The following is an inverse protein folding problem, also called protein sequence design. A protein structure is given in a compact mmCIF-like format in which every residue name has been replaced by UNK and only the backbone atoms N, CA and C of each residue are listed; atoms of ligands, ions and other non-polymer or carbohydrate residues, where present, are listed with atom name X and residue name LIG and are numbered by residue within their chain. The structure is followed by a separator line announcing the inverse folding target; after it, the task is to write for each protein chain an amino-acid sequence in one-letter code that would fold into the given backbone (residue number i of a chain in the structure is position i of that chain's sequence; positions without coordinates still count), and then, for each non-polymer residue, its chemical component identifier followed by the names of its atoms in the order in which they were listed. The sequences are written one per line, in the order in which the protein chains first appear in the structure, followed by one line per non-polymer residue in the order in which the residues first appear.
data_IF_033613534842
#
_entry.id   IF_033613534842
#
_cell.length_a   1.000
_cell.length_b   1.000
_cell.length_c   1.000
_cell.angle_alpha   90.00
_cell.angle_beta   90.00
_cell.angle_gamma   90.00
#
_symmetry.space_group_name_H-M   'P 1'
#
loop_
_entity.id
_entity.type
_entity.pdbx_description
1 polymer ?
#
# COMPACT_ATOMS: atom_id res chain seq x y z
N UNK A 1 -28.89 25.26 9.93
CA UNK A 1 -27.27 25.81 9.33
C UNK A 1 -26.64 24.92 9.76
N UNK A 2 -26.07 24.96 9.17
CA UNK A 2 -24.24 23.65 8.53
C UNK A 2 -23.56 24.40 9.57
N UNK A 3 -22.85 23.89 10.27
CA UNK A 3 -21.74 24.80 11.51
C UNK A 3 -20.17 24.49 10.13
N UNK A 4 -19.60 25.78 10.33
CA UNK A 4 -18.08 25.47 9.69
C UNK A 4 -17.87 24.08 9.78
N UNK A 5 -18.24 24.01 10.89
CA UNK A 5 -17.50 21.89 10.76
C UNK A 5 -17.90 20.65 10.12
N UNK A 6 -19.31 21.43 9.65
CA UNK A 6 -20.16 20.66 9.06
C UNK A 6 -19.50 20.61 7.57
N UNK A 7 -19.29 21.88 7.10
CA UNK A 7 -19.04 22.14 5.54
C UNK A 7 -16.97 21.77 5.41
N UNK A 8 -16.58 21.58 6.01
CA UNK A 8 -15.04 21.03 5.92
C UNK A 8 -15.32 19.67 5.74
N UNK A 9 -16.37 19.00 7.24
CA UNK A 9 -16.17 17.77 6.87
C UNK A 9 -16.61 17.18 5.50
N UNK A 10 -17.81 17.46 4.69
CA UNK A 10 -18.44 17.53 3.56
C UNK A 10 -17.07 17.36 2.55
N UNK A 11 -16.38 18.49 2.08
CA UNK A 11 -15.17 18.58 1.85
C UNK A 11 -14.30 17.50 1.79
N UNK A 12 -13.94 17.64 3.17
CA UNK A 12 -13.17 16.33 3.00
C UNK A 12 -13.60 15.06 2.94
N UNK A 13 -14.51 14.36 3.60
CA UNK A 13 -14.57 12.96 3.49
C UNK A 13 -16.21 12.79 2.03
N UNK A 14 -16.46 14.05 1.57
CA UNK A 14 -17.80 13.93 0.65
C UNK A 14 -17.04 13.69 -0.89
N UNK A 15 -16.86 12.52 -1.81
CA UNK A 15 -16.71 13.08 -3.27
C UNK A 15 -17.79 13.40 -3.61
N UNK A 16 -19.27 13.26 -3.26
CA UNK A 16 -20.08 13.58 -4.06
C UNK A 16 -20.21 15.26 -4.76
N UNK A 17 -19.63 15.82 -3.72
CA UNK A 17 -19.61 17.42 -4.14
C UNK A 17 -18.59 17.86 -5.35
N UNK A 18 -18.77 18.86 -6.17
CA UNK A 18 -17.78 19.34 -6.73
C UNK A 18 -16.62 19.74 -6.05
N UNK A 19 -16.42 20.47 -4.61
CA UNK A 19 -15.57 20.94 -4.00
C UNK A 19 -14.32 19.90 -3.65
N UNK A 20 -15.31 18.78 -2.96
CA UNK A 20 -14.48 17.46 -2.67
C UNK A 20 -14.24 16.71 -3.63
N UNK A 21 -14.26 15.90 -4.74
CA UNK A 21 -13.86 16.10 -6.01
C UNK A 21 -12.42 16.89 -6.14
N UNK A 22 -12.58 18.35 -6.38
CA UNK A 22 -11.58 18.89 -6.44
C UNK A 22 -10.19 19.20 -5.24
N UNK A 23 -10.77 19.14 -4.26
CA UNK A 23 -9.56 18.50 -2.83
C UNK A 23 -9.09 17.41 -3.23
N UNK A 24 -9.65 16.55 -3.47
CA UNK A 24 -9.33 14.76 -3.92
C UNK A 24 -8.16 14.89 -4.93
N UNK A 25 -8.56 15.40 -6.13
CA UNK A 25 -7.75 15.47 -7.69
C UNK A 25 -6.77 16.46 -6.96
N UNK A 26 -6.69 17.93 -5.87
CA UNK A 26 -5.77 18.54 -5.94
C UNK A 26 -4.67 17.58 -5.04
N UNK A 27 -5.43 16.87 -4.12
CA UNK A 27 -4.22 16.45 -3.07
C UNK A 27 -3.38 15.21 -3.51
N UNK A 28 -3.95 14.01 -4.40
CA UNK A 28 -3.68 13.43 -4.94
C UNK A 28 -2.12 13.95 -6.09
N UNK A 29 -2.26 15.13 -7.00
CA UNK A 29 -1.58 15.74 -7.68
C UNK A 29 -0.42 15.99 -6.52
N UNK A 30 -0.67 16.57 -5.52
CA UNK A 30 0.49 17.08 -4.62
C UNK A 30 1.55 15.57 -4.05
N UNK A 31 0.78 14.22 -3.94
CA UNK A 31 1.57 13.44 -3.18
C UNK A 31 2.19 13.00 -4.15
N UNK A 32 1.36 12.81 -5.56
CA UNK A 32 2.40 12.09 -6.88
C UNK A 32 3.56 13.43 -6.98
N UNK A 33 3.47 14.52 -7.26
CA UNK A 33 4.36 15.54 -7.23
C UNK A 33 5.49 15.35 -6.01
N UNK A 34 5.11 15.11 -5.21
CA UNK A 34 5.96 15.10 -3.61
C UNK A 34 6.38 13.69 -3.49
N UNK A 35 6.17 12.82 -3.96
CA UNK A 35 7.15 11.56 -4.02
C UNK A 35 8.05 11.90 -5.85
N UNK A 36 7.84 12.56 -7.08
CA UNK A 36 8.72 12.98 -8.05
C UNK A 36 9.66 13.42 -7.45
N UNK A 37 9.23 14.51 -6.01
CA UNK A 37 10.67 15.25 -5.69
C UNK A 37 11.47 14.69 -4.98
N UNK A 38 11.06 13.30 -4.56
CA UNK A 38 12.26 12.86 -3.31
C UNK A 38 12.58 11.74 -4.47
N UNK A 39 12.08 10.97 -5.56
CA UNK A 39 12.72 10.50 -6.78
C UNK A 39 14.33 11.41 -7.37
N UNK A 40 13.90 12.37 -7.66
CA UNK A 40 14.67 13.70 -7.93
C UNK A 40 15.72 14.03 -6.79
N UNK A 41 15.15 13.96 -5.53
CA UNK A 41 16.34 14.14 -4.50
C UNK A 41 17.25 12.94 -4.48
N UNK A 42 16.69 12.09 -4.80
CA UNK A 42 17.26 10.82 -4.76
C UNK A 42 18.80 10.43 -5.66
N UNK A 43 18.96 11.01 -6.76
CA UNK A 43 19.73 11.56 -7.33
C UNK A 43 20.95 12.69 -7.57
N UNK A 44 22.44 11.71 -7.22
CA UNK A 44 22.96 12.84 -6.47
C UNK A 44 23.46 14.18 -7.05
N UNK A 45 23.79 13.86 -8.09
CA UNK A 45 23.60 15.34 -9.52
C UNK A 45 22.55 16.52 -9.24
N UNK A 46 21.20 15.86 -8.72
CA UNK A 46 20.28 16.72 -8.67
C UNK A 46 20.02 17.39 -7.46
N UNK A 47 20.72 16.39 -6.64
CA UNK A 47 20.53 17.01 -5.05
C UNK A 47 21.84 17.92 -4.78
N UNK A 48 22.88 17.99 -5.37
CA UNK A 48 23.62 18.78 -5.31
C UNK A 48 23.65 20.29 -5.72
N UNK A 49 22.83 20.29 -7.41
CA UNK A 49 22.44 21.43 -7.62
C UNK A 49 21.45 22.43 -7.36
N UNK A 50 20.59 21.38 -6.82
CA UNK A 50 19.10 21.71 -6.62
C UNK A 50 18.73 21.68 -5.17
N UNK A 51 19.30 21.17 -3.97
CA UNK A 51 19.30 20.36 -3.04
C UNK A 51 18.46 21.56 -2.01
N UNK A 52 18.73 22.76 -2.03
CA UNK A 52 17.99 24.07 -1.20
C UNK A 52 15.86 24.14 -2.08
N UNK A 53 16.63 23.89 -3.27
CA UNK A 53 14.74 24.16 -3.59
C UNK A 53 14.19 22.88 -3.32
N UNK A 54 14.56 21.66 -3.39
CA UNK A 54 14.39 20.51 -3.16
C UNK A 54 13.73 20.73 -1.47
N UNK A 55 14.48 20.86 -0.46
CA UNK A 55 13.88 21.14 0.67
C UNK A 55 13.04 22.08 0.88
N UNK A 56 13.08 23.41 0.42
CA UNK A 56 11.98 23.97 0.05
C UNK A 56 10.79 23.41 -0.27
N UNK A 57 10.68 22.89 -0.92
CA UNK A 57 9.83 22.23 -1.66
C UNK A 57 8.98 21.13 -0.60
N UNK A 58 10.19 20.23 -0.08
CA UNK A 58 9.53 19.05 0.59
C UNK A 58 8.69 19.81 1.73
N UNK A 59 9.63 20.89 2.70
CA UNK A 59 8.62 21.70 3.43
C UNK A 59 7.66 21.89 3.26
N UNK A 60 6.92 23.35 1.97
CA UNK A 60 5.68 22.95 1.72
C UNK A 60 4.66 21.35 1.41
N UNK A 61 5.26 20.87 0.88
CA UNK A 61 4.35 19.50 1.09
C UNK A 61 4.20 18.73 2.32
N UNK A 62 5.32 18.83 2.91
CA UNK A 62 5.01 18.30 4.27
C UNK A 62 3.79 19.29 5.38
N UNK A 63 4.04 20.86 4.97
CA UNK A 63 3.06 21.53 5.89
C UNK A 63 1.80 21.70 5.23
N UNK A 64 1.60 21.19 3.88
CA UNK A 64 0.73 21.09 3.54
C UNK A 64 -0.31 19.45 4.00
N UNK A 65 0.27 18.81 4.11
CA UNK A 65 0.01 17.18 4.37
C UNK A 65 -0.44 17.15 6.00
N UNK A 66 0.53 18.05 6.62
CA UNK A 66 0.18 18.56 8.09
C UNK A 66 -1.39 18.96 8.07
N UNK A 67 -1.22 20.60 7.51
CA UNK A 67 -2.62 21.00 7.28
C UNK A 67 -4.03 19.70 7.15
N UNK A 68 -4.00 18.90 6.25
CA UNK A 68 -4.91 17.99 5.75
C UNK A 68 -5.22 17.01 7.07
N UNK A 69 -3.92 17.08 7.39
CA UNK A 69 -4.06 15.66 8.90
C UNK A 69 -4.77 16.30 9.90
N UNK A 70 -4.97 17.56 10.76
CA UNK A 70 -5.31 18.29 11.15
C UNK A 70 -6.48 18.88 11.07
N UNK A 71 -6.91 19.10 10.18
CA UNK A 71 -8.29 19.03 9.54
C UNK A 71 -8.93 18.08 9.70
N UNK A 72 -8.28 16.87 9.10
CA UNK A 72 -9.23 16.09 9.23
C UNK A 72 -9.21 15.57 10.61
N UNK A 73 -9.06 15.34 11.46
CA UNK A 73 -8.74 15.29 12.86
C UNK A 73 -9.86 16.35 13.46
N UNK A 74 -9.63 17.64 13.24
CA UNK A 74 -10.61 18.63 13.89
C UNK A 74 -12.07 18.26 13.50
N UNK A 75 -12.29 17.59 11.71
CA UNK A 75 -13.76 17.79 11.39
C UNK A 75 -15.06 16.21 12.23
N UNK A 76 -13.64 15.32 12.65
CA UNK A 76 -14.01 14.33 13.08
C UNK A 76 -14.38 14.26 15.14
N UNK A 77 -15.62 13.53 15.59
CA UNK A 77 -16.13 14.06 17.04
C UNK A 77 -15.23 13.30 18.17
N UNK A 78 -14.95 12.56 17.30
CA UNK A 78 -13.78 11.39 18.53
C UNK A 78 -12.71 11.50 18.20
N UNK A 79 -11.57 12.15 18.23
CA UNK A 79 -10.29 12.43 17.78
C UNK A 79 -9.13 11.01 17.32
N UNK A 80 -10.00 10.27 18.57
CA UNK A 80 -8.98 8.97 18.96
C UNK A 80 -9.52 7.88 17.95
N UNK A 81 -10.60 7.63 17.72
CA UNK A 81 -11.39 7.08 16.45
C UNK A 81 -10.53 6.95 15.01
N UNK A 82 -9.98 8.14 14.81
CA UNK A 82 -9.59 8.65 13.12
C UNK A 82 -7.83 8.31 13.10
N UNK A 83 -7.30 9.15 14.43
CA UNK A 83 -5.68 8.74 14.87
C UNK A 83 -5.52 7.22 14.41
N UNK A 84 -6.38 6.43 15.24
CA UNK A 84 -6.01 4.86 14.81
C UNK A 84 -6.70 4.22 14.09
N UNK A 85 -7.40 4.66 13.13
CA UNK A 85 -7.86 4.61 11.85
C UNK A 85 -6.62 3.57 11.03
N UNK A 86 -6.78 2.62 9.94
CA UNK A 86 -5.72 2.81 9.05
C UNK A 86 -5.58 3.83 8.11
N UNK A 87 -5.95 4.59 8.02
CA UNK A 87 -5.74 5.82 7.05
C UNK A 87 -5.20 6.81 7.71
N UNK A 88 -5.93 7.28 9.12
CA UNK A 88 -5.25 7.73 9.99
C UNK A 88 -3.63 7.28 10.46
N UNK A 89 -3.12 6.54 10.42
CA UNK A 89 -2.37 5.20 10.22
C UNK A 89 -0.91 6.01 9.49
N UNK A 90 -1.81 6.01 7.99
CA UNK A 90 -1.25 6.02 6.79
C UNK A 90 -0.73 7.54 6.69
N UNK A 91 -1.28 8.48 6.88
CA UNK A 91 -1.37 10.13 7.06
C UNK A 91 -0.01 10.25 8.35
N UNK A 92 -0.34 9.65 8.99
CA UNK A 92 0.74 9.81 10.32
C UNK A 92 1.95 9.53 9.65
N UNK A 93 2.17 8.44 9.06
CA UNK A 93 3.63 7.50 8.56
C UNK A 93 4.09 8.68 7.57
N UNK A 94 3.20 8.87 6.59
CA UNK A 94 3.66 10.44 5.67
C UNK A 94 4.43 11.59 6.28
N UNK A 95 4.07 11.87 7.82
CA UNK A 95 4.19 13.24 8.49
C UNK A 95 5.49 12.49 9.05
N UNK A 96 5.86 11.50 9.66
CA UNK A 96 6.80 11.41 10.61
C UNK A 96 8.48 11.67 10.21
N UNK A 97 8.56 10.93 9.36
CA UNK A 97 10.22 11.04 8.68
C UNK A 97 10.57 12.41 8.82
N UNK A 98 9.79 13.18 8.02
CA UNK A 98 10.09 15.24 8.17
C UNK A 98 10.14 15.62 9.67
N UNK A 99 9.24 15.19 10.51
CA UNK A 99 9.28 15.54 12.00
C UNK A 99 10.49 14.86 12.87
N UNK A 100 10.92 14.05 12.05
CA UNK A 100 11.66 13.01 13.18
C UNK A 100 13.01 13.47 13.01
N UNK A 101 13.48 13.69 11.68
CA UNK A 101 14.45 14.17 11.24
C UNK A 101 14.99 15.62 11.54
N UNK A 102 14.25 16.76 12.52
CA UNK A 102 14.07 18.23 12.85
C UNK A 102 14.92 17.65 14.36
N UNK A 103 13.84 16.99 15.51
CA UNK A 103 13.96 16.30 16.94
C UNK A 103 15.35 15.51 16.90
N UNK A 104 16.15 14.84 16.02
CA UNK A 104 17.38 14.17 16.58
C UNK A 104 18.15 14.53 15.81
N UNK A 105 19.18 15.83 16.28
CA UNK A 105 20.51 16.72 15.74
C UNK A 105 21.87 15.33 16.11
N UNK A 106 22.60 15.04 15.31
CA UNK A 106 24.09 14.51 15.91
C UNK A 106 24.34 13.84 14.84
N UNK A 107 25.92 13.56 14.92
CA UNK A 107 26.97 12.93 13.75
C UNK A 107 26.56 11.51 13.48
N UNK A 108 26.38 10.47 14.76
CA UNK A 108 26.05 9.13 14.86
C UNK A 108 24.41 9.22 14.04
N UNK A 109 23.95 10.25 13.86
CA UNK A 109 22.38 10.07 13.90
C UNK A 109 22.14 10.45 11.96
N UNK A 110 23.72 11.06 11.41
CA UNK A 110 23.32 10.79 10.06
C UNK A 110 23.47 9.76 9.17
N UNK A 111 23.69 9.30 9.54
CA UNK A 111 22.92 7.39 8.79
C UNK A 111 21.34 7.58 8.62
N UNK A 112 20.54 7.49 10.14
CA UNK A 112 19.84 6.93 10.69
C UNK A 112 18.67 8.32 9.88
N UNK A 113 19.11 9.46 10.09
CA UNK A 113 18.44 10.88 9.30
C UNK A 113 18.66 10.44 7.44
N UNK A 114 19.51 9.65 6.62
CA UNK A 114 19.26 9.07 5.67
C UNK A 114 18.71 8.01 5.03
N UNK A 115 18.38 7.33 6.18
CA UNK A 115 17.45 6.63 6.26
C UNK A 115 15.56 7.11 6.22
N UNK A 116 15.49 7.78 6.72
CA UNK A 116 14.38 8.61 7.09
C UNK A 116 13.92 9.40 5.99
N UNK A 117 14.98 10.10 5.65
CA UNK A 117 14.80 10.95 4.04
C UNK A 117 14.10 9.51 2.98
N UNK A 118 14.58 8.23 2.90
CA UNK A 118 14.10 7.67 1.73
C UNK A 118 12.49 7.43 2.45
N UNK A 119 12.24 7.01 3.82
CA UNK A 119 10.86 6.70 4.29
C UNK A 119 9.58 7.84 4.16
N UNK A 120 9.94 8.83 3.52
CA UNK A 120 9.24 9.61 3.04
C UNK A 120 8.81 8.88 1.68
N UNK A 121 9.24 8.04 1.21
CA UNK A 121 8.29 7.45 -0.26
C UNK A 121 7.29 6.85 0.39
N UNK A 122 6.92 6.67 1.65
CA UNK A 122 5.16 6.48 2.27
C UNK A 122 4.44 7.62 2.01
N UNK A 123 4.54 8.46 1.80
CA UNK A 123 3.81 9.20 1.37
C UNK A 123 2.93 9.03 0.35
N UNK A 124 3.55 8.02 -0.40
CA UNK A 124 2.80 7.12 -1.45
C UNK A 124 1.45 6.69 -1.17
N UNK A 125 1.38 6.54 0.04
CA UNK A 125 0.30 4.95 0.37
C UNK A 125 -0.33 5.87 1.16
N UNK A 126 -0.41 7.10 0.97
CA UNK A 126 -1.86 8.15 1.34
C UNK A 126 -3.00 7.86 -0.33
N UNK A 127 -2.29 7.10 -1.39
CA UNK A 127 -2.45 7.57 -2.38
C UNK A 127 -3.69 6.03 -2.46
N UNK A 128 -3.76 5.29 -1.04
CA UNK A 128 -4.91 4.14 -0.76
C UNK A 128 -5.51 4.74 -0.66
N UNK A 129 -6.12 5.93 -0.09
CA UNK A 129 -7.76 6.57 0.51
C UNK A 129 -8.14 7.07 -0.73
N UNK A 130 -7.46 7.07 -1.81
CA UNK A 130 -8.20 7.68 -3.22
C UNK A 130 -8.94 6.67 -4.06
N UNK A 131 -8.61 5.63 -3.64
CA UNK A 131 -9.30 4.59 -4.50
C UNK A 131 -10.64 3.91 -3.38
N UNK A 132 -11.51 4.58 -3.68
CA UNK A 132 -12.89 4.20 -2.74
C UNK A 132 -12.76 2.90 -3.08
N UNK A 133 -12.54 2.19 -4.35
CA UNK A 133 -12.24 0.70 -4.33
C UNK A 133 -11.03 -0.04 -3.67
N UNK A 134 -10.25 0.48 -3.08
CA UNK A 134 -9.58 -0.36 -2.29
C UNK A 134 -9.79 -0.68 -0.83
N UNK A 135 -10.87 0.22 -0.09
CA UNK A 135 -11.76 -0.31 0.67
C UNK A 135 -12.04 -1.94 0.20
N UNK A 136 -12.99 -2.17 -0.65
CA UNK A 136 -13.59 -3.14 -1.29
C UNK A 136 -12.49 -4.07 -1.81
N UNK A 137 -11.37 -3.73 -2.05
CA UNK A 137 -9.87 -4.54 -2.28
C UNK A 137 -9.70 -5.23 -0.80
N UNK A 138 -9.77 -4.45 0.13
CA UNK A 138 -8.99 -4.49 1.67
C UNK A 138 -9.90 -5.59 2.15
N UNK A 139 -11.12 -5.03 1.94
CA UNK A 139 -12.01 -6.44 2.74
C UNK A 139 -12.68 -7.79 2.05
N UNK A 140 -12.04 -7.57 0.49
CA UNK A 140 -11.88 -8.92 0.06
C UNK A 140 -10.56 -9.92 0.54
N UNK A 141 -9.68 -8.99 0.42
CA UNK A 141 -8.11 -9.43 0.81
C UNK A 141 -8.33 -10.19 2.54
N UNK A 142 -9.27 -9.63 3.47
CA UNK A 142 -9.62 -9.96 4.72
C UNK A 142 -10.57 -10.95 4.42
N UNK A 143 -11.56 -11.04 3.39
CA UNK A 143 -11.94 -12.47 3.95
C UNK A 143 -11.60 -12.72 3.21
N UNK A 144 -10.49 -13.16 2.09
CA UNK A 144 -10.07 -14.24 1.54
C UNK A 144 -8.93 -14.83 1.98
N UNK A 145 -8.31 -14.31 3.75
CA UNK A 145 -7.17 -14.32 4.02
C UNK A 145 -6.72 -15.50 4.13
N UNK A 146 -7.55 -16.46 4.61
CA UNK A 146 -7.29 -17.90 4.52
C UNK A 146 -7.35 -18.62 3.62
N UNK A 147 -7.73 -18.57 2.28
CA UNK A 147 -7.43 -19.10 1.04
C UNK A 147 -6.11 -18.61 0.36
N UNK A 148 -6.18 -17.25 0.46
CA UNK A 148 -4.59 -16.70 0.12
C UNK A 148 -3.25 -17.32 1.19
N UNK A 149 -3.60 -17.66 2.50
CA UNK A 149 -2.82 -18.44 3.31
C UNK A 149 -2.32 -19.83 2.59
N UNK A 150 -3.40 -20.51 2.42
CA UNK A 150 -3.14 -21.76 2.06
C UNK A 150 -2.23 -21.81 0.58
N UNK A 151 -2.82 -20.84 -0.40
CA UNK A 151 -2.11 -20.60 -1.42
C UNK A 151 -1.13 -20.57 -1.66
N UNK A 152 -0.66 -19.68 -0.65
CA UNK A 152 0.57 -19.27 -0.31
C UNK A 152 1.51 -20.10 0.10
N UNK A 153 1.04 -20.93 1.30
CA UNK A 153 2.06 -21.94 2.16
C UNK A 153 1.96 -23.43 0.80
N UNK A 154 1.33 -23.59 -0.26
CA UNK A 154 1.35 -24.47 -1.14
C UNK A 154 2.53 -23.81 -2.00
N UNK A 155 2.36 -23.04 -2.63
CA UNK A 155 3.31 -22.13 -3.58
C UNK A 155 4.95 -21.95 -2.69
N UNK A 156 5.11 -21.89 -1.99
CA UNK A 156 6.18 -22.18 -0.93
C UNK A 156 6.87 -23.20 -1.01
N UNK A 157 5.66 -24.16 -0.37
CA UNK A 157 6.75 -25.67 -0.38
C UNK A 157 6.80 -25.98 -1.90
N UNK A 158 5.97 -25.60 -2.75
CA UNK A 158 6.28 -26.45 -4.04
C UNK A 158 7.69 -25.74 -4.51
N UNK A 159 8.10 -24.59 -4.28
CA UNK A 159 9.62 -24.10 -4.74
C UNK A 159 10.14 -24.68 -3.57
N UNK A 160 10.49 -24.97 -2.82
CA UNK A 160 11.38 -25.05 -2.05
C UNK A 160 11.86 -26.81 -2.43
N UNK A 161 10.42 -27.91 -2.72
CA UNK A 161 10.58 -28.56 -2.98
C UNK A 161 11.60 -28.82 -4.66
N UNK A 162 10.90 -28.39 -5.72
CA UNK A 162 11.62 -28.05 -6.62
C UNK A 162 12.79 -27.56 -6.88
N UNK A 163 13.47 -26.22 -6.10
CA UNK A 163 14.62 -25.96 -5.80
C UNK A 163 15.58 -26.91 -5.14
N UNK A 164 15.20 -28.17 -4.42
CA UNK A 164 15.73 -29.08 -3.60
C UNK A 164 16.60 -30.06 -4.84
N UNK A 165 15.43 -30.71 -5.56
CA UNK A 165 15.31 -31.10 -6.88
C UNK A 165 16.63 -30.79 -7.66
N UNK A 166 15.97 -29.33 -8.21
CA UNK A 166 17.52 -28.59 -9.18
C UNK A 166 18.64 -28.57 -8.37
N UNK A 167 18.36 -28.47 -7.17
CA UNK A 167 19.74 -28.74 -6.30
C UNK A 167 20.58 -30.21 -6.81
N UNK A 168 20.23 -30.57 -6.32
CA UNK A 168 20.38 -32.70 -6.57
C UNK A 168 20.71 -32.93 -8.57
N UNK A 169 20.30 -31.92 -9.11
CA UNK A 169 20.34 -32.85 -10.61
C UNK A 169 21.06 -31.40 -11.37
N UNK A 170 21.44 -30.10 -10.65
CA UNK A 170 22.29 -29.26 -11.43
C UNK A 170 23.73 -29.25 -10.85
N UNK A 171 23.38 -28.89 -9.62
CA UNK A 171 24.64 -28.78 -8.64
C UNK A 171 25.24 -27.24 -8.45
N UNK A 172 26.61 -27.42 -8.16
CA UNK A 172 27.35 -26.49 -8.16
C UNK A 172 27.81 -25.54 -9.62
N UNK A 173 27.62 -25.98 -10.58
CA UNK A 173 28.24 -26.01 -11.59
C UNK A 173 27.74 -25.67 -12.80
N UNK A 174 26.57 -25.35 -12.34
CA UNK A 174 25.34 -24.45 -12.70
C UNK A 174 24.51 -23.15 -12.35
N UNK A 175 25.37 -22.87 -10.46
CA UNK A 175 25.34 -21.99 -9.89
C UNK A 175 23.86 -22.18 -8.96
N UNK A 176 23.48 -23.87 -8.72
CA UNK A 176 22.37 -24.29 -7.73
C UNK A 176 23.40 -24.75 -6.51
N UNK A 177 24.16 -23.85 -6.18
CA UNK A 177 25.23 -24.04 -4.83
C UNK A 177 24.63 -24.63 -3.66
N UNK A 178 23.24 -24.08 -3.55
CA UNK A 178 22.62 -23.98 -1.72
C UNK A 178 21.23 -24.52 -2.25
N UNK A 179 20.45 -25.55 -1.21
CA UNK A 179 18.94 -25.35 -1.56
C UNK A 179 18.39 -23.92 -1.72
N UNK A 180 19.03 -22.87 -0.53
CA UNK A 180 18.36 -21.32 -0.70
C UNK A 180 18.16 -20.98 -1.75
N UNK A 181 19.25 -20.73 -2.87
CA UNK A 181 19.61 -20.09 -3.65
C UNK A 181 18.81 -21.00 -5.06
N UNK A 182 18.83 -22.09 -5.33
CA UNK A 182 17.63 -23.08 -5.60
C UNK A 182 16.30 -22.86 -5.66
N UNK A 183 15.91 -22.51 -4.32
CA UNK A 183 14.47 -22.17 -4.35
C UNK A 183 14.29 -20.53 -5.13
N UNK A 184 15.21 -19.83 -4.50
CA UNK A 184 15.24 -18.59 -5.59
C UNK A 184 15.07 -18.67 -6.66
N UNK A 185 16.06 -19.25 -7.71
CA UNK A 185 15.79 -19.77 -8.57
C UNK A 185 14.10 -20.54 -9.28
N UNK A 186 13.46 -21.14 -8.34
CA UNK A 186 12.38 -21.28 -8.34
C UNK A 186 10.93 -20.58 -8.56
N UNK A 187 11.31 -19.63 -7.43
CA UNK A 187 10.53 -18.26 -7.47
C UNK A 187 10.90 -17.54 -8.67
N UNK A 188 11.64 -17.35 -8.99
CA UNK A 188 11.92 -16.02 -10.36
C UNK A 188 11.43 -17.20 -11.43
N UNK A 189 11.63 -17.65 -11.74
CA UNK A 189 10.78 -19.44 -12.71
C UNK A 189 9.42 -18.96 -12.68
N UNK A 190 9.25 -19.42 -11.88
CA UNK A 190 7.51 -19.68 -11.43
C UNK A 190 6.81 -18.25 -11.79
N UNK A 191 7.52 -17.40 -10.85
CA UNK A 191 6.53 -15.84 -11.33
C UNK A 191 7.08 -14.96 -12.70
N UNK A 192 7.17 -16.10 -13.17
CA UNK A 192 7.91 -15.63 -14.63
C UNK A 192 8.86 -14.26 -14.95
N UNK A 193 9.26 -13.80 -13.67
CA UNK A 193 10.65 -13.01 -13.95
C UNK A 193 11.54 -13.17 -14.87
N UNK A 194 12.30 -14.45 -14.44
CA UNK A 194 13.23 -15.06 -14.96
C UNK A 194 14.22 -13.85 -15.39
N UNK A 195 15.47 -13.82 -13.95
CA UNK A 195 16.11 -12.28 -14.53
C UNK A 195 17.44 -13.57 -15.08
N UNK A 196 17.60 -14.88 -15.36
CA UNK A 196 18.73 -15.35 -16.16
C UNK A 196 20.10 -15.57 -15.52
N UNK A 197 20.13 -15.04 -14.05
CA UNK A 197 21.21 -15.13 -13.54
C UNK A 197 21.87 -16.81 -12.99
N UNK A 198 20.91 -17.69 -13.07
CA UNK A 198 20.75 -18.88 -12.85
C UNK A 198 19.97 -20.04 -13.69
N UNK A 199 20.67 -20.91 -14.16
CA UNK A 199 19.23 -21.76 -15.08
C UNK A 199 20.28 -22.93 -15.54
N UNK A 200 19.28 -23.94 -15.82
CA UNK A 200 19.52 -25.75 -15.53
C UNK A 200 20.11 -25.65 -17.61
N UNK A 201 21.42 -26.47 -17.07
CA UNK A 201 22.12 -26.87 -17.92
C UNK A 201 22.13 -28.31 -18.82
N UNK A 202 21.45 -29.09 -17.56
CA UNK A 202 21.16 -30.31 -17.98
C UNK A 202 19.57 -30.80 -18.73
N UNK A 203 20.07 -31.76 -19.89
CA UNK A 203 18.76 -32.17 -20.47
C UNK A 203 17.64 -32.19 -19.45
N UNK A 204 17.84 -32.81 -18.27
CA UNK A 204 16.93 -32.72 -17.27
C UNK A 204 16.38 -32.08 -16.32
N UNK A 205 16.89 -31.42 -16.39
CA UNK A 205 16.79 -29.53 -15.54
C UNK A 205 15.64 -29.04 -16.06
N UNK A 206 16.34 -28.67 -17.75
CA UNK A 206 15.97 -28.10 -18.44
C UNK A 206 14.22 -29.02 -18.78
N UNK A 207 14.47 -29.85 -18.66
CA UNK A 207 12.61 -30.33 -19.00
C UNK A 207 11.92 -29.98 -17.80
N UNK A 208 12.68 -30.28 -16.41
CA UNK A 208 11.22 -29.69 -15.00
C UNK A 208 11.44 -28.25 -15.28
N UNK A 209 12.45 -27.24 -15.58
CA UNK A 209 12.28 -25.58 -15.99
C UNK A 209 11.20 -25.50 -17.12
N UNK A 210 10.71 -26.33 -18.23
CA UNK A 210 9.59 -26.33 -19.53
C UNK A 210 8.52 -26.43 -18.24
N UNK A 211 8.40 -27.39 -17.70
CA UNK A 211 7.08 -28.12 -16.61
C UNK A 211 6.76 -26.72 -15.75
N UNK A 212 7.69 -26.01 -14.93
CA UNK A 212 7.81 -25.32 -14.14
C UNK A 212 7.20 -23.82 -14.31
N UNK A 213 7.76 -23.64 -16.14
CA UNK A 213 7.22 -22.14 -16.51
C UNK A 213 6.08 -22.44 -16.55
N UNK A 214 5.38 -23.08 -17.61
CA UNK A 214 3.65 -23.93 -17.79
C UNK A 214 3.05 -23.57 -16.59
N UNK A 215 3.51 -23.95 -15.23
CA UNK A 215 2.93 -23.91 -14.26
C UNK A 215 2.99 -22.32 -13.45
N UNK A 216 3.89 -21.93 -13.60
CA UNK A 216 3.72 -20.45 -13.41
C UNK A 216 2.52 -19.72 -13.51
N UNK A 217 2.27 -19.52 -15.35
CA UNK A 217 1.26 -19.32 -15.58
C UNK A 217 -0.47 -19.20 -15.05
N UNK A 218 -0.07 -20.61 -15.29
CA UNK A 218 -1.71 -21.64 -13.73
C UNK A 218 -2.19 -20.73 -12.48
N UNK A 219 -0.53 -20.62 -12.24
CA UNK A 219 -0.52 -20.14 -10.56
C UNK A 219 -1.18 -19.06 -10.62
N UNK A 220 -1.07 -17.91 -11.21
CA UNK A 220 -0.81 -16.39 -11.35
C UNK A 220 -2.57 -15.97 -11.29
N UNK A 221 -3.14 -17.20 -12.09
CA UNK A 221 -4.83 -16.90 -12.18
C UNK A 221 -5.31 -17.05 -10.79
N UNK A 222 -4.67 -17.77 -10.01
CA UNK A 222 -5.64 -18.24 -8.70
C UNK A 222 -5.63 -16.86 -7.73
N UNK A 223 -4.93 -15.95 -7.01
CA UNK A 223 -5.30 -15.17 -6.53
C UNK A 223 -5.59 -13.90 -6.64
N UNK A 224 -5.63 -13.87 -7.97
CA UNK A 224 -6.39 -13.47 -9.28
C UNK A 224 -7.86 -13.36 -8.32
N UNK A 225 -8.48 -14.87 -9.01
CA UNK A 225 -9.76 -15.64 -8.80
C UNK A 225 -10.12 -15.27 -7.39
N UNK A 226 -9.24 -15.65 -6.27
CA UNK A 226 -9.64 -15.78 -5.07
C UNK A 226 -10.34 -14.03 -4.64
N UNK A 227 -9.44 -13.24 -4.97
CA UNK A 227 -9.68 -11.55 -4.64
C UNK A 227 -10.97 -11.58 -5.45
N UNK A 228 -10.82 -11.60 -6.67
CA UNK A 228 -12.33 -11.47 -7.62
C UNK A 228 -13.36 -12.08 -7.19
N UNK A 229 -13.33 -12.87 -6.75
CA UNK A 229 -14.52 -14.00 -6.45
C UNK A 229 -15.23 -13.16 -4.54
N UNK A 230 -14.66 -12.65 -4.05
CA UNK A 230 -14.40 -12.11 -2.81
C UNK A 230 -14.72 -10.88 -2.56
N UNK A 231 -14.52 -10.41 -3.84
CA UNK A 231 -14.66 -8.65 -4.56
C UNK A 231 -16.34 -8.63 -4.50
N UNK A 232 -16.82 -10.16 -5.35
CA UNK A 232 -18.31 -10.09 -5.51
C UNK A 232 -19.03 -10.32 -4.21
N UNK A 233 -18.81 -11.70 -3.46
CA UNK A 233 -19.93 -11.48 -2.63
C UNK A 233 -19.64 -10.42 -1.18
N UNK A 234 -18.92 -9.62 -1.25
CA UNK A 234 -18.49 -8.47 -0.36
C UNK A 234 -19.75 -7.21 -0.43
N UNK A 235 -19.83 -7.26 -2.05
CA UNK A 235 -20.98 -6.33 -2.45
C UNK A 235 -22.88 -6.45 -1.96
N UNK A 236 -23.16 -7.44 -1.17
CA UNK A 236 -24.20 -8.19 -0.79
C UNK A 236 -24.54 -7.50 0.48
N UNK A 237 -23.94 -6.93 1.12
CA UNK A 237 -24.29 -6.54 2.34
C UNK A 237 -24.94 -5.05 2.67
N UNK A 238 -26.50 -5.02 2.26
CA UNK A 238 -26.91 -3.99 2.60
C UNK A 238 -26.62 -3.12 4.14
N UNK A 239 -25.29 -2.84 4.70
CA UNK A 239 -25.04 -2.33 5.38
C UNK A 239 -24.18 -0.72 5.15
N UNK A 240 -25.11 -0.06 5.84
CA UNK A 240 -24.89 1.52 5.61
C UNK A 240 -23.12 1.49 6.29
N UNK A 241 -21.93 1.91 5.91
CA UNK A 241 -20.76 2.46 5.67
C UNK A 241 -21.11 3.76 5.95
N UNK A 242 -20.53 3.98 8.04
CA UNK A 242 -20.39 5.52 7.87
C UNK A 242 -18.54 6.08 6.82
N UNK A 243 -19.23 6.79 6.01
CA UNK A 243 -18.20 8.00 5.42
C UNK A 243 -17.07 8.39 6.03
N UNK A 244 -17.10 8.10 7.69
CA UNK A 244 -16.15 9.01 8.49
C UNK A 244 -15.45 8.07 8.99
N UNK A 245 -15.77 7.05 9.19
CA UNK A 245 -15.30 5.88 10.48
C UNK A 245 -14.84 4.69 9.49
N UNK A 246 -15.70 4.53 8.77
CA UNK A 246 -15.99 3.45 7.91
C UNK A 246 -16.85 2.14 8.70
N UNK A 247 -16.92 2.34 9.85
CA UNK A 247 -18.12 1.14 10.63
C UNK A 247 -19.51 0.95 9.99
N UNK A 248 -18.96 -0.36 9.35
CA UNK A 248 -19.88 -1.36 8.97
C UNK A 248 -21.13 -1.99 9.82
N UNK A 249 -21.10 -1.29 10.88
CA UNK A 249 -22.10 -1.60 12.02
C UNK A 249 -23.49 -0.86 11.68
N UNK A 250 -23.83 0.22 10.63
CA UNK A 250 -24.94 1.01 11.17
C UNK A 250 -26.47 0.28 10.81
N UNK A 251 -26.77 0.45 11.22
CA UNK A 251 -28.67 0.01 11.18
C UNK A 251 -29.25 1.44 10.13
N UNK A 252 -30.00 0.22 9.02
CA UNK A 252 -30.37 1.02 7.74
C UNK A 252 -30.84 2.36 8.02
N UNK A 253 -31.46 3.52 9.71
CA UNK A 253 -32.09 4.00 9.75
C UNK A 253 -30.88 5.01 10.05
N UNK A 254 -29.82 4.81 10.46
CA UNK A 254 -28.97 5.49 11.88
C UNK A 254 -28.82 7.00 11.26
N UNK A 255 -29.57 7.79 11.87
CA UNK A 255 -29.53 8.70 11.47
C UNK A 255 -28.41 9.59 11.54
N UNK A 256 -27.05 8.93 12.57
CA UNK A 256 -25.80 9.37 13.00
C UNK A 256 -25.48 8.22 12.95
N UNK A 257 -23.96 7.84 12.91
CA UNK A 257 -22.80 6.92 13.00
C UNK A 257 -22.86 6.06 14.80
N UNK A 258 -23.02 4.93 14.84
CA UNK A 258 -22.70 4.17 16.39
C UNK A 258 -21.47 4.61 16.84
N UNK A 259 -20.42 4.19 15.96
CA UNK A 259 -19.06 4.45 16.09
C UNK A 259 -18.66 5.91 16.44
N UNK A 260 -18.31 6.98 15.16
CA UNK A 260 -18.23 8.47 15.44
C UNK A 260 -18.85 9.11 15.52
N UNK A 261 -20.65 8.79 15.77
CA UNK A 261 -21.20 10.07 15.67
C UNK A 261 -21.59 10.94 14.39
N UNK A 262 -20.99 11.19 13.09
CA UNK A 262 -21.18 10.91 12.20
C UNK A 262 -22.67 10.95 11.27
N UNK A 263 -23.54 12.17 10.84
CA UNK A 263 -24.56 12.02 10.32
C UNK A 263 -24.30 11.46 8.75
N UNK A 264 -25.23 10.15 9.11
CA UNK A 264 -25.20 9.37 7.80
C UNK A 264 -25.84 10.05 6.78
N UNK A 265 -25.27 10.60 5.53
CA UNK A 265 -25.60 10.66 4.29
C UNK A 265 -26.60 10.14 3.52
N UNK A 266 -27.82 10.14 4.80
CA UNK A 266 -29.46 9.09 3.62
C UNK A 266 -28.83 9.64 2.39
N UNK A 267 -29.13 8.64 0.88
CA UNK A 267 -28.90 9.05 0.03
C UNK A 267 -30.36 8.60 -0.08
N UNK A 268 -31.66 9.12 -0.57
CA UNK A 268 -32.86 8.76 -0.74
C UNK A 268 -32.26 8.66 -1.97
#
# INVERSE_FOLDING_TARGET
MYTFKDKIKIIIFGTDTPAGKLFDISLLIIIVLSVIMVMVDSVEDYHYSYGGFLRFSEWIFTVLFTIEYILRIYSIRRVGSYIFSFYGIIDFLALIPTYLSILLPGAEVLSVIRVLRVLRVFRVLKLVQFMGEADQLLKAIVASKRKIFVFLFFIITLVTILGAFMYLIEGKASGFDSIPRSVYWAIVTLTTVGYGDISPDTNFGQAIAAMIMIMGYSIIAVPTGIVTSAMFFTKDSTKQTCSVCESEEQTKDAKFCNHCGAKMTNNH
#
